data_IF_281281228407
#
_entry.id   IF_281281228407
#
_cell.length_a   1.000
_cell.length_b   1.000
_cell.length_c   1.000
_cell.angle_alpha   90.00
_cell.angle_beta   90.00
_cell.angle_gamma   90.00
#
_symmetry.space_group_name_H-M   'P 1'
#
loop_
_entity.id
_entity.type
_entity.pdbx_description
1 polymer ?
#
# COMPACT_ATOMS: atom_id res chain seq x y z
N UNK A 1 -1.77 36.45 -18.66
CA UNK A 1 -1.51 34.62 -18.60
C UNK A 1 -0.93 34.53 -17.37
N UNK A 2 -1.91 33.53 -16.75
CA UNK A 2 -1.58 32.90 -15.44
C UNK A 2 -1.12 32.13 -15.41
N UNK A 3 0.24 31.80 -15.12
CA UNK A 3 1.36 30.49 -14.55
C UNK A 3 0.38 29.60 -13.88
N UNK A 4 -0.34 28.90 -14.05
CA UNK A 4 -0.56 27.59 -13.38
C UNK A 4 0.45 26.68 -12.87
N UNK A 5 1.00 27.16 -11.88
CA UNK A 5 2.19 26.53 -11.29
C UNK A 5 1.87 25.13 -11.00
N UNK A 6 1.62 24.01 -12.16
CA UNK A 6 1.44 22.52 -12.00
C UNK A 6 2.55 22.25 -10.57
N UNK A 7 1.74 22.23 -9.71
CA UNK A 7 2.62 21.50 -8.11
C UNK A 7 2.89 20.08 -8.53
N UNK A 8 4.50 19.77 -8.66
CA UNK A 8 4.83 18.29 -8.94
C UNK A 8 4.25 17.61 -7.77
N UNK A 9 3.48 16.35 -7.81
CA UNK A 9 2.88 15.05 -6.43
C UNK A 9 4.54 14.97 -6.06
N UNK A 10 5.63 14.89 -6.46
CA UNK A 10 6.84 14.66 -6.14
C UNK A 10 7.46 15.91 -5.46
N UNK A 11 6.91 16.55 -4.43
CA UNK A 11 7.72 17.43 -3.70
C UNK A 11 8.86 16.67 -2.46
N UNK A 12 9.34 17.44 -2.24
CA UNK A 12 10.06 16.90 -0.82
C UNK A 12 9.32 16.35 0.42
N UNK A 13 8.53 17.35 0.46
CA UNK A 13 7.39 17.08 1.80
C UNK A 13 7.02 15.68 1.67
N UNK A 14 6.18 15.83 0.21
CA UNK A 14 5.93 14.43 0.31
C UNK A 14 6.18 13.14 -0.34
N UNK A 15 7.56 13.01 -0.66
CA UNK A 15 8.16 12.24 -0.86
C UNK A 15 8.55 11.31 0.78
N UNK A 16 8.71 12.82 1.70
CA UNK A 16 9.06 12.27 3.05
C UNK A 16 7.82 11.99 3.59
N UNK A 17 7.18 12.24 3.69
CA UNK A 17 5.21 11.49 4.05
C UNK A 17 5.60 10.39 3.64
N UNK A 18 5.46 10.07 2.23
CA UNK A 18 5.94 8.96 1.64
C UNK A 18 6.50 7.89 2.59
N UNK A 19 7.33 8.44 2.28
CA UNK A 19 8.54 7.30 3.12
C UNK A 19 7.94 7.01 4.76
N UNK A 20 7.81 8.34 5.31
CA UNK A 20 7.01 7.35 6.78
C UNK A 20 6.13 6.66 6.57
N UNK A 21 4.96 7.13 5.73
CA UNK A 21 3.20 5.98 5.25
C UNK A 21 4.16 4.21 4.83
N UNK A 22 5.10 4.42 4.12
CA UNK A 22 5.50 3.36 3.74
C UNK A 22 6.37 2.45 5.02
N UNK A 23 7.28 3.10 5.57
CA UNK A 23 7.18 2.15 6.61
C UNK A 23 6.70 1.98 7.88
N UNK A 24 5.72 2.95 8.10
CA UNK A 24 4.67 2.72 8.93
C UNK A 24 3.68 1.42 8.66
N UNK A 25 3.25 1.67 7.51
CA UNK A 25 2.74 0.28 6.53
C UNK A 25 3.65 -0.87 6.64
N UNK A 26 4.81 -0.98 6.08
CA UNK A 26 5.30 -2.03 6.32
C UNK A 26 5.89 -2.71 7.95
N UNK A 27 5.69 -2.01 8.87
CA UNK A 27 6.07 -2.49 9.74
C UNK A 27 4.83 -2.99 10.87
N UNK A 28 3.53 -2.59 10.51
CA UNK A 28 2.64 -3.37 10.20
C UNK A 28 2.35 -4.54 10.22
N UNK A 29 2.43 -4.45 8.61
CA UNK A 29 2.46 -5.55 7.66
C UNK A 29 3.60 -6.89 8.17
N UNK A 30 4.52 -6.53 8.65
CA UNK A 30 5.67 -7.27 9.10
C UNK A 30 4.99 -8.22 10.20
N UNK A 31 4.51 -7.47 10.94
CA UNK A 31 4.12 -8.16 12.22
C UNK A 31 3.23 -9.15 12.01
N UNK A 32 1.86 -8.60 10.96
CA UNK A 32 0.51 -9.41 10.65
C UNK A 32 0.88 -10.58 9.92
N UNK A 33 2.34 -10.67 9.24
CA UNK A 33 2.59 -11.51 8.21
C UNK A 33 3.04 -12.87 8.95
N UNK A 34 4.22 -12.20 10.12
CA UNK A 34 4.96 -13.26 10.52
C UNK A 34 3.68 -13.92 12.26
N UNK A 35 2.82 -13.57 11.78
CA UNK A 35 1.90 -13.86 13.00
C UNK A 35 0.81 -14.61 12.37
N UNK A 36 0.52 -14.54 10.94
CA UNK A 36 -0.42 -15.59 10.32
C UNK A 36 0.02 -16.52 9.11
N UNK A 37 1.43 -16.13 8.45
CA UNK A 37 1.78 -16.89 7.64
C UNK A 37 3.77 -17.39 7.91
N UNK A 38 4.40 -16.65 7.53
CA UNK A 38 5.48 -17.29 7.66
C UNK A 38 6.53 -17.01 8.22
N UNK A 39 7.86 -17.14 8.93
CA UNK A 39 8.85 -16.34 9.22
C UNK A 39 9.18 -15.50 8.07
N UNK A 40 9.29 -13.96 8.03
CA UNK A 40 9.82 -13.53 6.70
C UNK A 40 11.53 -13.00 7.28
N UNK A 41 12.05 -13.10 7.95
CA UNK A 41 13.36 -13.57 7.94
C UNK A 41 13.65 -15.11 6.98
N UNK A 42 13.24 -15.65 7.59
CA UNK A 42 13.87 -17.03 7.22
C UNK A 42 13.00 -16.99 5.29
N UNK A 43 12.27 -16.48 5.24
CA UNK A 43 11.88 -16.42 3.43
C UNK A 43 13.04 -15.39 2.78
N UNK A 44 13.35 -14.18 3.65
CA UNK A 44 14.42 -13.42 3.11
C UNK A 44 15.93 -14.15 2.46
N UNK A 45 16.04 -14.92 3.62
CA UNK A 45 17.55 -16.01 3.42
C UNK A 45 17.32 -17.17 2.96
N UNK A 46 16.58 -18.14 2.38
CA UNK A 46 15.82 -19.18 1.82
C UNK A 46 15.51 -18.60 0.63
N UNK A 47 14.71 -17.68 -0.27
CA UNK A 47 14.05 -17.29 -1.25
C UNK A 47 13.85 -15.77 -0.87
N UNK A 48 15.66 -15.18 -1.39
CA UNK A 48 15.46 -13.84 -1.41
C UNK A 48 14.53 -13.19 -2.24
N UNK A 49 14.49 -13.35 -3.36
CA UNK A 49 13.68 -12.14 -4.46
C UNK A 49 12.15 -12.56 -4.17
N UNK A 50 11.56 -13.65 -2.88
CA UNK A 50 10.41 -13.57 -2.66
C UNK A 50 9.72 -12.57 -1.88
N UNK A 51 11.32 -13.43 -0.39
CA UNK A 51 11.07 -11.83 0.86
C UNK A 51 10.99 -10.39 0.50
N UNK A 52 12.04 -10.13 -1.33
CA UNK A 52 11.90 -8.94 -1.47
C UNK A 52 10.90 -8.57 -1.83
N UNK A 53 10.35 -9.04 -2.68
CA UNK A 53 8.48 -8.92 -3.24
C UNK A 53 8.33 -8.38 -2.69
N UNK A 54 7.65 -8.87 -1.32
CA UNK A 54 6.84 -8.87 0.20
C UNK A 54 7.04 -7.75 0.32
N UNK A 55 8.59 -7.38 1.27
CA UNK A 55 8.90 -6.37 1.60
C UNK A 55 8.77 -5.23 0.85
N UNK A 56 8.91 -5.15 -0.76
CA UNK A 56 8.94 -4.24 -1.49
C UNK A 56 7.01 -3.78 -1.55
N UNK A 57 6.29 -4.73 -1.73
CA UNK A 57 4.94 -4.95 -1.05
C UNK A 57 4.24 -4.13 -0.30
N UNK A 58 4.86 -4.61 1.00
CA UNK A 58 4.62 -3.93 2.37
C UNK A 58 4.84 -2.23 2.45
N UNK A 59 5.77 -2.38 2.03
CA UNK A 59 6.46 -0.56 1.85
C UNK A 59 5.69 0.52 0.64
N UNK A 60 5.53 -0.30 -0.29
CA UNK A 60 4.75 0.43 -1.58
C UNK A 60 2.88 0.63 -1.19
N UNK A 61 2.50 -0.29 -0.70
CA UNK A 61 0.82 -0.40 -0.08
C UNK A 61 0.87 1.23 0.85
N UNK A 62 2.23 1.43 1.60
CA UNK A 62 1.74 2.75 2.74
C UNK A 62 2.70 4.03 1.93
N UNK A 63 3.55 3.84 1.13
CA UNK A 63 4.47 4.72 0.87
C UNK A 63 3.29 5.81 -0.60
N UNK A 64 3.11 4.64 -1.63
CA UNK A 64 2.17 5.40 -2.75
C UNK A 64 0.86 6.19 -2.29
N UNK A 65 -0.16 5.78 -1.41
CA UNK A 65 -1.63 6.27 -1.44
C UNK A 65 -0.83 7.62 -0.21
N UNK A 66 -0.02 7.74 0.50
CA UNK A 66 1.02 8.51 1.39
C UNK A 66 1.17 10.12 0.30
N UNK A 67 2.21 9.73 -0.54
CA UNK A 67 2.54 10.77 -1.44
C UNK A 67 1.42 11.23 -2.16
N UNK A 68 0.37 10.37 -2.69
CA UNK A 68 -0.99 11.36 -3.09
C UNK A 68 -1.60 12.32 -2.11
N UNK A 69 -1.56 11.62 -0.90
CA UNK A 69 -2.61 12.44 0.28
C UNK A 69 -1.73 13.64 0.53
N UNK A 70 -0.32 13.79 0.58
CA UNK A 70 0.84 15.12 1.10
C UNK A 70 0.68 15.86 0.05
N UNK A 71 0.95 14.78 -1.23
CA UNK A 71 1.50 16.30 -2.58
C UNK A 71 0.31 16.70 -3.13
N UNK A 72 -0.74 15.79 -3.31
CA UNK A 72 -1.80 15.90 -4.22
C UNK A 72 -3.56 16.39 -3.57
N UNK A 73 -3.37 16.60 -1.92
CA UNK A 73 -4.74 16.20 -0.98
C UNK A 73 -5.72 15.00 -1.44
N UNK A 74 -5.21 14.33 -2.03
CA UNK A 74 -6.04 13.50 -2.91
C UNK A 74 -5.99 11.91 -2.00
N UNK A 75 -7.75 11.93 -1.45
CA UNK A 75 -7.47 10.42 -0.43
C UNK A 75 -8.63 9.14 -0.61
N UNK A 76 -8.33 8.98 -1.73
CA UNK A 76 -9.01 7.68 -2.63
C UNK A 76 -8.15 6.95 -2.55
N UNK A 77 -6.47 6.98 -3.02
CA UNK A 77 -5.51 6.17 -2.43
C UNK A 77 -5.39 5.37 -1.16
N UNK A 78 -5.49 6.17 -0.04
CA UNK A 78 -5.37 5.89 1.57
C UNK A 78 -6.12 5.14 1.85
N UNK A 79 -7.53 5.61 1.28
CA UNK A 79 -8.98 4.98 1.73
C UNK A 79 -8.91 3.23 1.30
N UNK A 80 -8.60 3.10 -0.40
CA UNK A 80 -8.36 2.22 -0.38
C UNK A 80 -7.22 0.54 0.06
N UNK A 81 -5.98 1.15 0.50
CA UNK A 81 -5.41 0.68 0.83
C UNK A 81 -5.84 0.15 2.02
N UNK A 82 -6.29 1.19 2.72
CA UNK A 82 -6.72 0.94 4.63
C UNK A 82 -7.85 0.38 4.43
N UNK A 83 -9.25 0.42 3.86
CA UNK A 83 -9.78 -0.95 3.65
C UNK A 83 -9.72 -2.35 3.03
N UNK A 84 -8.74 -2.46 2.50
CA UNK A 84 -8.13 -3.78 2.05
C UNK A 84 -7.30 -4.47 3.32
N UNK A 85 -6.67 -3.51 3.81
CA UNK A 85 -5.37 -3.85 5.01
C UNK A 85 -6.88 -4.46 6.13
N UNK A 86 -7.87 -3.55 6.35
CA UNK A 86 -8.61 -4.08 7.61
C UNK A 86 -9.22 -4.75 7.09
N UNK A 87 -10.33 -4.91 6.03
CA UNK A 87 -10.79 -6.37 5.29
C UNK A 87 -9.75 -7.76 5.04
N UNK A 88 -8.95 -7.80 4.73
CA UNK A 88 -7.72 -8.58 4.80
C UNK A 88 -7.37 -9.37 6.12
N UNK A 89 -6.73 -8.24 7.18
CA UNK A 89 -7.00 -8.67 8.57
C UNK A 89 -7.76 -9.36 9.16
N UNK A 90 -9.10 -8.72 9.23
CA UNK A 90 -10.18 -9.24 10.30
C UNK A 90 -10.46 -10.44 9.29
N UNK A 91 -10.08 -11.06 7.40
CA UNK A 91 -10.44 -11.70 7.25
C UNK A 91 -9.32 -12.78 7.76
N UNK A 92 -8.35 -12.56 7.78
CA UNK A 92 -7.14 -13.83 8.19
C UNK A 92 -7.41 -13.80 9.54
N UNK A 93 -7.63 -12.90 11.01
CA UNK A 93 -8.04 -13.03 12.18
C UNK A 93 -9.31 -14.03 12.04
N UNK A 94 -11.07 -14.40 11.13
CA UNK A 94 -11.36 -15.18 11.49
C UNK A 94 -11.21 -16.29 10.68
N UNK A 95 -10.22 -16.53 9.75
CA UNK A 95 -9.43 -17.98 8.66
C UNK A 95 -8.43 -18.49 10.27
N UNK A 96 -7.68 -17.84 10.88
CA UNK A 96 -6.91 -18.23 12.33
C UNK A 96 -5.20 -18.52 11.07
N UNK A 97 -4.17 -18.84 12.03
CA UNK A 97 -3.05 -19.14 11.04
C UNK A 97 -3.32 -19.78 10.66
N UNK A 98 -2.34 -19.67 9.17
CA UNK A 98 -2.05 -20.99 8.10
C UNK A 98 -0.80 -21.63 8.77
N UNK A 99 -1.22 -22.98 8.48
CA UNK A 99 0.07 -23.94 8.93
C UNK A 99 0.33 -25.35 7.81
N UNK A 100 1.22 -24.93 7.23
CA UNK A 100 1.22 -26.51 6.94
C UNK A 100 0.64 -27.87 6.83
N UNK A 101 -0.18 -28.57 5.50
CA UNK A 101 0.08 -28.13 4.45
C UNK A 101 -0.70 -27.45 3.57
N UNK A 102 -1.70 -26.37 4.89
CA UNK A 102 -2.87 -25.79 3.51
C UNK A 102 -2.18 -24.40 2.47
N UNK A 103 -1.97 -24.64 1.64
CA UNK A 103 -1.47 -24.39 0.16
C UNK A 103 -2.86 -22.67 0.26
N UNK A 104 -3.28 -22.87 0.68
CA UNK A 104 -4.10 -21.38 0.97
C UNK A 104 -3.61 -20.21 1.48
N UNK A 105 -3.34 -19.08 0.84
CA UNK A 105 -2.81 -18.07 1.59
C UNK A 105 -3.79 -17.70 2.25
N UNK A 106 -3.84 -17.41 3.35
CA UNK A 106 -4.83 -15.85 4.13
C UNK A 106 -5.41 -15.01 3.54
N UNK A 107 -5.75 -14.41 3.72
CA UNK A 107 -6.85 -12.63 3.04
C UNK A 107 -5.70 -12.10 3.38
N UNK A 108 -4.73 -11.39 3.92
CA UNK A 108 -3.86 -10.44 4.36
C UNK A 108 -2.70 -11.11 3.33
N UNK A 109 -2.24 -12.32 3.58
CA UNK A 109 -1.04 -12.84 2.63
C UNK A 109 -1.81 -12.07 1.34
N UNK A 110 -3.01 -12.60 0.99
CA UNK A 110 -3.22 -12.25 -0.89
C UNK A 110 -3.34 -10.40 -1.18
N UNK A 111 -3.86 -10.16 0.27
CA UNK A 111 -3.37 -8.54 -0.17
C UNK A 111 -1.99 -8.11 -0.26
N UNK A 112 -0.74 -8.76 0.44
CA UNK A 112 0.23 -8.48 0.46
C UNK A 112 0.96 -9.16 -1.29
N UNK A 113 0.56 -10.17 -1.48
CA UNK A 113 0.90 -11.00 -2.55
C UNK A 113 0.69 -10.15 -3.64
N UNK A 114 -0.56 -9.37 -3.87
CA UNK A 114 -1.22 -8.68 -4.95
C UNK A 114 -0.61 -7.47 -4.80
N UNK A 115 -0.19 -6.78 -4.09
CA UNK A 115 0.04 -5.59 -3.88
C UNK A 115 0.56 -4.64 -5.04
N UNK A 116 0.99 -5.12 -6.31
CA UNK A 116 1.05 -4.64 -7.64
C UNK A 116 -0.28 -4.02 -8.47
N UNK A 117 -1.34 -5.13 -8.09
CA UNK A 117 -2.90 -4.40 -8.26
C UNK A 117 -3.12 -3.29 -7.50
N UNK A 118 -2.99 -3.81 -6.19
CA UNK A 118 -3.68 -2.46 -5.79
C UNK A 118 -3.32 -1.23 -5.56
N UNK A 119 -1.88 -1.35 -5.72
CA UNK A 119 -0.84 -0.29 -5.53
C UNK A 119 -1.40 0.31 -7.39
N UNK A 120 -1.77 -0.18 -8.05
CA UNK A 120 -2.33 0.38 -9.90
C UNK A 120 -3.44 1.11 -9.40
N UNK A 121 -4.46 0.17 -8.81
CA UNK A 121 -6.06 0.85 -8.81
C UNK A 121 -5.70 2.13 -7.83
N UNK A 122 -5.11 1.94 -6.84
CA UNK A 122 -4.82 3.48 -5.85
C UNK A 122 -4.33 4.47 -6.78
N UNK A 123 -3.12 4.27 -7.43
CA UNK A 123 -2.47 5.39 -7.94
C UNK A 123 -3.62 5.73 -9.46
N UNK A 124 -4.46 4.73 -9.99
CA UNK A 124 -5.12 5.02 -10.60
C UNK A 124 -6.72 5.93 -10.16
N UNK A 125 -7.19 5.45 -9.53
CA UNK A 125 -8.31 6.42 -8.37
C UNK A 125 -7.99 7.73 -8.37
N UNK A 126 -6.48 7.71 -7.20
CA UNK A 126 -5.90 9.02 -7.05
C UNK A 126 -5.49 9.63 -8.21
N UNK A 127 -5.09 9.47 -9.32
CA UNK A 127 -5.37 10.27 -10.35
C UNK A 127 -6.28 10.52 -11.04
N UNK A 128 -7.62 9.82 -11.09
CA UNK A 128 -8.83 10.31 -11.43
C UNK A 128 -9.63 11.39 -10.61
N UNK A 129 -9.76 11.16 -9.39
CA UNK A 129 -9.77 11.87 -8.08
C UNK A 129 -9.08 13.77 -8.24
N UNK A 130 -7.58 13.52 -8.50
CA UNK A 130 -7.16 14.71 -9.18
C UNK A 130 -7.30 15.30 -10.21
N UNK A 131 -7.98 14.87 -10.79
CA UNK A 131 -8.25 15.43 -12.74
C UNK A 131 -9.55 16.23 -12.24
N UNK A 132 -10.33 15.55 -11.25
CA UNK A 132 -11.97 15.57 -11.50
C UNK A 132 -12.08 17.22 -10.27
N UNK A 133 -10.85 17.41 -9.32
CA UNK A 133 -10.20 18.27 -8.38
C UNK A 133 -9.86 19.78 -9.13
N UNK A 134 -9.07 19.26 -9.89
CA UNK A 134 -8.59 20.54 -11.31
C UNK A 134 -9.72 21.04 -12.06
N UNK A 135 -10.74 20.18 -12.51
CA UNK A 135 -11.84 20.23 -13.57
C UNK A 135 -12.62 21.36 -12.73
N UNK A 136 -12.93 20.82 -11.60
CA UNK A 136 -14.09 21.53 -10.52
C UNK A 136 -13.34 23.47 -10.47
N UNK A 137 -11.63 23.35 -10.26
CA UNK A 137 -10.84 24.52 -9.89
C UNK A 137 -11.51 25.61 -10.99
N UNK A 138 -11.16 24.87 -12.13
CA UNK A 138 -11.25 25.43 -13.66
C UNK A 138 -12.98 26.08 -13.77
N UNK A 139 -13.56 25.94 -13.63
CA UNK A 139 -15.11 25.63 -13.96
C UNK A 139 -15.68 27.05 -12.91
#
# INVERSE_FOLDING_TARGET
>A
MSRTSTQSIVTRTSIIGGLVGGLVHAGVAVLLWNRWFDNLWELLMTKPLNGAYIVLGMFLLGFVPVLFYVGEKVRSPAIIVAVFLLLSGFGSWLAGPVRPPSAVPTPFALYILLWVGVVALAGFTGRLEFRRKQRAASA
#
